data_IF_122949690933
#
_entry.id   IF_122949690933
#
_cell.length_a   1.000
_cell.length_b   1.000
_cell.length_c   1.000
_cell.angle_alpha   90.00
_cell.angle_beta   90.00
_cell.angle_gamma   90.00
#
_symmetry.space_group_name_H-M   'P 1'
#
loop_
_entity.id
_entity.type
_entity.pdbx_description
1 polymer ?
#
# COMPACT_ATOMS: atom_id res chain seq x y z
N UNK A 1 13.66 -70.80 21.95
CA UNK A 1 12.27 -70.66 21.71
C UNK A 1 11.51 -69.53 21.10
N UNK A 2 10.94 -69.90 20.43
CA UNK A 2 10.19 -68.52 19.42
C UNK A 2 8.99 -68.57 19.57
N UNK A 3 8.80 -67.09 20.28
CA UNK A 3 7.54 -66.65 21.34
C UNK A 3 6.43 -66.65 19.70
N UNK A 4 5.49 -67.47 19.76
CA UNK A 4 4.67 -67.19 19.08
C UNK A 4 3.28 -65.81 19.13
N UNK A 5 3.46 -64.64 18.94
CA UNK A 5 2.60 -63.84 18.94
C UNK A 5 1.34 -64.61 18.28
N UNK A 6 -0.09 -64.03 19.34
CA UNK A 6 -1.31 -64.52 18.75
C UNK A 6 -2.22 -63.35 18.05
N UNK A 7 -2.96 -63.64 17.41
CA UNK A 7 -3.48 -62.88 16.16
C UNK A 7 -4.19 -62.13 17.11
N UNK A 8 -5.11 -62.38 18.29
CA UNK A 8 -5.61 -61.11 18.67
C UNK A 8 -4.65 -60.11 19.57
N UNK A 9 -3.47 -60.03 19.64
CA UNK A 9 -1.96 -59.51 20.20
C UNK A 9 -1.58 -58.77 19.27
N UNK A 10 -1.93 -59.10 17.94
CA UNK A 10 -1.22 -58.44 16.68
C UNK A 10 -2.88 -57.12 16.25
N UNK A 11 -4.31 -57.57 16.60
CA UNK A 11 -4.66 -56.62 16.56
C UNK A 11 -5.11 -55.79 17.22
N UNK A 12 -4.53 -55.99 18.77
CA UNK A 12 -5.06 -55.12 19.95
C UNK A 12 -3.54 -54.28 19.87
N UNK A 13 -2.55 -54.50 19.18
CA UNK A 13 -0.96 -53.77 18.91
C UNK A 13 -1.26 -52.71 17.54
N UNK A 14 -1.94 -53.35 16.71
CA UNK A 14 -2.59 -52.20 15.45
C UNK A 14 -4.03 -51.18 16.25
N UNK A 15 -4.69 -51.36 17.16
CA UNK A 15 -5.59 -50.87 17.59
C UNK A 15 -4.73 -49.53 18.16
N UNK A 16 -3.73 -50.06 19.17
CA UNK A 16 -3.16 -48.65 20.00
C UNK A 16 -2.28 -48.22 19.22
N UNK A 17 -1.35 -48.78 17.96
CA UNK A 17 -0.74 -47.88 16.95
C UNK A 17 -1.55 -46.69 16.48
N UNK A 18 -3.05 -47.22 16.01
CA UNK A 18 -3.66 -46.15 15.11
C UNK A 18 -4.80 -45.13 15.94
N UNK A 19 -4.43 -45.14 17.45
CA UNK A 19 -4.81 -44.51 18.14
C UNK A 19 -3.86 -43.22 18.68
N UNK A 20 -2.21 -43.59 18.94
CA UNK A 20 -1.34 -42.76 18.63
C UNK A 20 -1.38 -41.63 17.84
N UNK A 21 -1.77 -41.80 16.80
CA UNK A 21 -1.69 -40.95 15.28
C UNK A 21 -2.49 -39.92 15.63
N UNK A 22 -3.87 -39.29 16.24
CA UNK A 22 -4.89 -38.65 16.47
C UNK A 22 -4.69 -37.50 17.37
N UNK A 23 -3.45 -37.52 18.03
CA UNK A 23 -3.36 -36.64 19.45
C UNK A 23 -2.41 -35.16 18.72
N UNK A 24 -1.59 -35.10 17.68
CA UNK A 24 -1.10 -34.76 16.96
C UNK A 24 -1.57 -33.81 16.08
N UNK A 25 -2.95 -32.90 16.66
CA UNK A 25 -3.86 -32.06 16.04
C UNK A 25 -3.40 -31.13 16.60
N UNK A 26 -2.34 -30.43 16.33
CA UNK A 26 -0.96 -29.23 17.31
C UNK A 26 -2.17 -28.22 17.51
N UNK A 27 -2.24 -28.26 18.56
CA UNK A 27 -2.57 -27.09 19.93
C UNK A 27 -2.81 -25.83 18.39
N UNK A 28 -3.65 -24.94 17.99
CA UNK A 28 -3.17 -23.89 17.02
C UNK A 28 -2.91 -22.60 18.78
N UNK A 29 -1.61 -22.89 18.36
CA UNK A 29 -1.42 -21.74 19.10
C UNK A 29 -1.68 -20.23 18.36
N UNK A 30 -2.47 -19.94 18.70
CA UNK A 30 -2.54 -18.30 17.87
C UNK A 30 -1.25 -17.26 18.56
N UNK A 31 -0.40 -17.94 17.70
CA UNK A 31 0.18 -16.96 17.81
C UNK A 31 -0.41 -15.90 17.82
N UNK A 32 -0.72 -15.30 18.66
CA UNK A 32 -1.41 -13.90 18.97
C UNK A 32 -0.29 -12.83 17.83
N UNK A 33 0.03 -12.61 16.47
CA UNK A 33 0.68 -11.99 15.48
C UNK A 33 0.47 -10.57 16.75
N UNK A 34 2.22 -10.68 17.12
CA UNK A 34 2.01 -9.70 17.71
C UNK A 34 1.94 -8.58 16.40
N UNK A 35 0.89 -7.50 17.11
CA UNK A 35 0.57 -5.84 16.35
C UNK A 35 2.12 -5.51 16.12
N UNK A 36 2.51 -6.16 15.45
CA UNK A 36 3.35 -5.04 14.23
C UNK A 36 2.27 -4.57 14.27
N UNK A 37 1.98 -3.08 14.65
CA UNK A 37 1.38 -2.11 14.07
C UNK A 37 1.46 -1.80 12.74
N UNK A 38 0.18 -2.11 12.19
CA UNK A 38 0.68 -1.21 10.65
C UNK A 38 0.50 0.40 10.91
N UNK A 39 1.86 0.50 11.17
CA UNK A 39 3.04 1.65 10.66
C UNK A 39 2.32 1.95 9.55
N UNK A 40 1.15 2.93 9.23
CA UNK A 40 1.26 3.57 8.39
C UNK A 40 2.32 4.44 8.69
N UNK A 41 3.15 4.53 8.47
CA UNK A 41 4.81 5.22 7.94
C UNK A 41 4.17 6.58 7.18
N UNK A 42 3.33 7.55 8.30
CA UNK A 42 3.14 8.96 7.33
C UNK A 42 4.39 9.12 6.83
N UNK A 43 4.85 10.14 6.03
CA UNK A 43 5.81 10.59 5.72
C UNK A 43 6.67 11.77 6.89
N UNK A 44 7.18 11.39 7.22
CA UNK A 44 7.74 12.61 8.37
C UNK A 44 8.11 13.56 7.77
N UNK A 45 7.94 14.87 7.90
CA UNK A 45 8.06 15.69 7.35
C UNK A 45 8.71 16.66 7.20
N UNK A 46 10.11 16.19 8.01
CA UNK A 46 11.91 16.71 7.73
C UNK A 46 11.74 15.51 6.48
N UNK A 47 11.66 14.57 5.62
CA UNK A 47 12.17 13.70 4.47
C UNK A 47 11.21 14.46 3.44
N UNK A 48 10.43 15.64 3.55
CA UNK A 48 9.38 16.28 2.11
C UNK A 48 10.30 17.04 1.63
N UNK A 49 10.16 17.05 0.29
CA UNK A 49 11.00 18.40 -0.33
C UNK A 49 10.31 19.84 -0.15
N UNK A 50 10.76 20.65 0.16
CA UNK A 50 9.64 22.04 0.11
C UNK A 50 9.42 22.37 -1.29
N UNK A 51 8.00 22.84 -1.58
CA UNK A 51 8.16 23.35 -3.65
C UNK A 51 6.67 24.12 -3.22
N UNK A 52 6.82 25.11 -4.38
CA UNK A 52 5.67 25.75 -4.52
C UNK A 52 4.46 25.36 -5.00
N UNK A 53 3.38 26.03 -4.65
CA UNK A 53 2.55 25.41 -5.58
C UNK A 53 2.25 24.98 -6.80
N UNK A 54 1.89 23.81 -7.17
CA UNK A 54 1.77 22.73 -8.56
C UNK A 54 0.27 23.73 -9.43
N UNK A 55 0.69 23.87 -10.55
CA UNK A 55 -0.29 24.18 -11.14
C UNK A 55 0.06 23.33 -12.50
N UNK A 56 -1.01 22.72 -13.07
CA UNK A 56 -0.95 21.93 -14.33
C UNK A 56 -2.43 21.85 -14.91
N UNK A 57 -1.97 22.87 -16.32
CA UNK A 57 -3.48 23.14 -17.10
C UNK A 57 -3.84 22.61 -18.36
N UNK A 58 -2.54 21.58 -18.44
CA UNK A 58 -2.59 20.81 -19.70
C UNK A 58 -1.46 19.48 -19.45
N UNK A 59 -1.22 18.54 -20.41
CA UNK A 59 -0.45 17.49 -20.81
C UNK A 59 1.22 18.33 -20.56
N UNK A 60 0.97 18.90 -21.29
CA UNK A 60 2.68 19.42 -21.67
C UNK A 60 3.18 19.89 -20.56
N UNK A 61 2.41 20.72 -19.35
CA UNK A 61 2.91 21.21 -18.51
C UNK A 61 3.55 20.39 -17.47
N UNK A 62 3.10 19.01 -17.45
CA UNK A 62 4.28 17.89 -16.68
C UNK A 62 5.62 17.83 -17.05
N UNK A 63 5.74 17.65 -18.21
CA UNK A 63 7.32 18.02 -19.09
C UNK A 63 7.85 19.04 -18.30
N UNK A 64 7.12 20.26 -18.82
CA UNK A 64 7.75 21.58 -18.36
C UNK A 64 7.87 21.73 -16.44
N UNK A 65 7.38 21.02 -15.96
CA UNK A 65 7.81 21.06 -14.60
C UNK A 65 8.89 20.07 -14.40
N UNK A 66 9.34 19.23 -14.85
CA UNK A 66 10.09 18.02 -15.08
C UNK A 66 9.36 16.59 -14.72
N UNK A 67 8.52 16.56 -14.08
CA UNK A 67 7.55 14.74 -13.20
C UNK A 67 8.24 14.13 -13.87
N UNK A 68 8.87 13.17 -13.63
CA UNK A 68 9.10 11.56 -13.46
C UNK A 68 7.83 11.04 -14.24
N UNK A 69 8.26 9.24 -14.64
CA UNK A 69 6.49 8.52 -15.24
C UNK A 69 6.83 7.56 -14.23
N UNK A 70 5.46 7.10 -13.50
CA UNK A 70 4.79 5.67 -13.12
C UNK A 70 3.50 5.59 -12.07
N UNK A 71 2.91 6.98 -12.48
CA UNK A 71 1.66 7.42 -12.04
C UNK A 71 0.66 6.66 -13.84
N UNK A 72 0.94 5.00 -13.80
CA UNK A 72 0.99 4.89 -15.18
C UNK A 72 -0.74 5.18 -15.82
N UNK A 73 -0.65 5.04 -16.88
CA UNK A 73 -0.67 3.79 -17.91
C UNK A 73 0.51 3.06 -18.55
N UNK A 74 1.45 2.82 -17.69
CA UNK A 74 2.69 2.53 -18.55
C UNK A 74 3.27 3.92 -19.32
N UNK A 75 3.60 5.16 -18.56
CA UNK A 75 4.33 5.21 -17.41
C UNK A 75 3.91 7.29 -16.75
N UNK A 76 2.64 7.81 -17.73
CA UNK A 76 3.05 9.01 -17.09
C UNK A 76 2.72 9.41 -15.36
N UNK A 77 2.67 10.66 -14.84
CA UNK A 77 3.55 11.61 -14.62
C UNK A 77 3.37 11.00 -12.72
N UNK A 78 4.45 11.02 -11.93
CA UNK A 78 4.11 11.15 -10.73
C UNK A 78 4.78 12.45 -9.74
N UNK A 79 3.72 12.87 -8.95
CA UNK A 79 4.13 14.16 -7.97
C UNK A 79 4.10 13.52 -6.35
N UNK A 80 5.28 13.63 -5.97
CA UNK A 80 5.47 13.38 -4.84
C UNK A 80 6.49 13.36 -3.79
N UNK A 81 6.82 13.04 -2.62
CA UNK A 81 6.92 13.35 -1.62
C UNK A 81 7.53 14.90 -1.56
N UNK A 82 6.32 16.12 -2.07
CA UNK A 82 6.74 17.46 -1.66
C UNK A 82 5.86 17.72 -0.20
N UNK A 83 6.21 18.48 -0.04
CA UNK A 83 5.79 19.95 1.71
C UNK A 83 5.33 21.12 0.30
N UNK A 84 4.53 21.49 0.55
CA UNK A 84 3.80 22.96 -0.46
C UNK A 84 2.81 23.44 1.39
N UNK A 85 3.41 24.71 1.18
CA UNK A 85 2.34 25.13 2.38
C UNK A 85 2.58 26.14 1.41
N UNK A 86 1.27 27.36 1.52
CA UNK A 86 1.31 28.54 0.53
C UNK A 86 -0.03 29.00 1.12
N UNK A 87 -0.24 30.21 0.82
CA UNK A 87 -1.64 31.60 1.10
C UNK A 87 -2.80 31.38 0.24
N UNK A 88 -2.16 30.43 -1.09
CA UNK A 88 -3.16 30.36 -2.20
C UNK A 88 -3.96 29.59 -1.89
N UNK A 89 -5.09 29.98 -2.64
CA UNK A 89 -6.37 29.34 -2.90
C UNK A 89 -6.42 27.59 -2.61
N UNK A 90 -5.82 27.38 -3.58
CA UNK A 90 -5.06 25.58 -4.22
C UNK A 90 -3.36 25.48 -4.26
N UNK A 91 -3.10 24.00 -3.13
CA UNK A 91 -2.13 24.23 -3.62
C UNK A 91 -1.21 23.22 -4.20
N UNK A 92 -1.83 21.87 -5.05
CA UNK A 92 -1.79 21.51 -6.00
C UNK A 92 -2.77 21.59 -6.69
N UNK A 93 -2.92 21.99 -8.05
CA UNK A 93 -4.11 22.30 -9.15
C UNK A 93 -3.92 21.38 -10.19
N UNK A 94 -4.69 20.90 -11.13
CA UNK A 94 -4.39 19.95 -12.23
C UNK A 94 -6.07 20.53 -13.04
N UNK A 95 -5.81 20.85 -14.20
CA UNK A 95 -6.98 20.89 -15.20
C UNK A 95 -6.14 20.71 -16.28
N UNK A 96 -7.25 20.41 -17.50
CA UNK A 96 -7.27 19.90 -19.13
C UNK A 96 -6.78 19.00 -19.28
N UNK A 97 -6.06 18.04 -18.31
CA UNK A 97 -5.35 16.77 -18.52
C UNK A 97 -5.88 15.59 -19.16
N UNK A 98 -5.40 14.58 -20.54
CA UNK A 98 -5.77 13.04 -20.62
C UNK A 98 -4.50 12.28 -19.92
N UNK A 99 -3.33 12.53 -19.68
CA UNK A 99 -2.41 11.76 -19.22
C UNK A 99 -2.70 11.35 -18.15
N UNK A 100 -2.33 9.79 -17.35
CA UNK A 100 -2.74 9.24 -15.84
C UNK A 100 -1.38 10.29 -15.29
N UNK A 101 -1.69 10.21 -14.20
CA UNK A 101 -0.89 10.90 -12.79
C UNK A 101 -1.17 10.39 -11.56
N UNK A 102 -0.05 10.07 -11.07
CA UNK A 102 -0.33 9.75 -9.36
C UNK A 102 0.19 10.85 -8.28
N UNK A 103 -0.62 11.49 -7.54
CA UNK A 103 -0.20 12.12 -6.64
C UNK A 103 -0.15 11.18 -5.02
N UNK A 104 1.23 11.43 -4.48
CA UNK A 104 1.44 10.57 -3.21
C UNK A 104 2.34 11.00 -2.34
N UNK A 105 2.40 10.80 -0.87
CA UNK A 105 3.20 11.20 -0.21
C UNK A 105 3.34 12.61 -0.16
N UNK A 106 2.78 13.29 -0.77
CA UNK A 106 3.03 14.80 -0.15
C UNK A 106 1.69 15.38 0.90
N UNK A 107 2.86 16.52 1.44
CA UNK A 107 2.07 17.20 2.34
C UNK A 107 1.63 18.51 2.04
N UNK A 108 0.26 18.61 1.73
CA UNK A 108 -0.61 20.30 1.15
C UNK A 108 -1.57 21.18 2.14
N UNK A 109 -0.88 22.09 2.44
CA UNK A 109 -1.25 23.08 3.41
C UNK A 109 -1.49 24.15 2.73
N UNK A 110 -2.88 25.04 2.10
CA UNK A 110 -3.38 25.26 1.65
C UNK A 110 -4.73 26.58 1.59
N UNK A 111 -4.74 27.62 1.10
CA UNK A 111 -5.97 28.13 2.16
C UNK A 111 -7.16 27.98 1.89
N UNK A 112 -7.34 27.32 0.66
CA UNK A 112 -8.87 26.79 0.49
C UNK A 112 -8.75 25.07 0.63
N UNK A 113 -7.91 24.79 -0.75
CA UNK A 113 -7.81 23.27 -1.04
C UNK A 113 -6.30 22.81 -1.39
N UNK A 114 -6.20 21.93 -0.79
CA UNK A 114 -4.72 21.37 -1.29
C UNK A 114 -4.52 20.69 -2.15
N UNK A 115 -5.12 19.66 -2.96
CA UNK A 115 -5.49 19.02 -3.95
C UNK A 115 -6.50 19.22 -4.65
N UNK A 116 -6.74 19.97 -5.72
CA UNK A 116 -7.78 19.94 -6.22
C UNK A 116 -7.68 19.55 -8.15
N UNK A 117 -8.29 18.89 -8.52
CA UNK A 117 -8.52 18.00 -9.92
C UNK A 117 -9.92 18.34 -10.52
N UNK A 118 -9.97 19.21 -11.64
CA UNK A 118 -10.79 18.92 -12.33
C UNK A 118 -10.74 19.10 -14.15
N UNK A 119 -11.71 18.57 -14.88
CA UNK A 119 -11.20 18.46 -16.44
C UNK A 119 -10.42 17.49 -16.77
N UNK A 120 -10.71 16.37 -15.69
CA UNK A 120 -9.26 15.33 -16.34
C UNK A 120 -9.97 14.50 -16.52
N UNK A 121 -9.13 13.37 -17.78
CA UNK A 121 -10.05 12.36 -18.50
C UNK A 121 -10.00 11.49 -17.45
N UNK A 122 -11.63 10.42 -17.47
CA UNK A 122 -11.86 9.81 -16.76
C UNK A 122 -10.72 8.16 -16.49
N UNK A 123 -10.67 8.22 -15.23
CA UNK A 123 -10.14 6.80 -14.52
C UNK A 123 -8.43 7.16 -14.78
N UNK A 124 -8.30 8.61 -15.31
CA UNK A 124 -6.68 8.84 -15.30
C UNK A 124 -6.15 9.45 -14.05
N UNK A 125 -6.80 9.80 -13.14
CA UNK A 125 -5.98 10.36 -11.56
C UNK A 125 -6.26 9.33 -10.41
N UNK A 126 -4.72 9.00 -9.80
CA UNK A 126 -4.75 8.58 -8.83
C UNK A 126 -4.23 9.37 -7.44
N UNK A 127 -4.89 9.50 -6.47
CA UNK A 127 -4.36 10.70 -5.37
C UNK A 127 -4.52 9.50 -3.92
N UNK A 128 -3.14 9.09 -3.93
CA UNK A 128 -3.02 8.26 -2.03
C UNK A 128 -2.18 8.93 -1.40
N UNK A 129 -2.19 8.72 0.20
CA UNK A 129 -1.01 9.22 1.25
C UNK A 129 -0.49 10.70 1.22
N UNK A 130 -1.56 11.05 1.05
CA UNK A 130 -1.10 12.76 1.28
C UNK A 130 -2.12 13.22 2.28
N UNK A 131 -1.81 14.03 3.20
CA UNK A 131 -1.68 14.82 4.42
C UNK A 131 -2.11 16.36 4.20
#
# INVERSE_FOLDING_TARGET
MKKIITSKEVTLAIIAATIILFSNGCCTTITTASSNDFQIREPSFSALTPHSPISIGSDDDFITYGFPGSGNSTHPYIIENYNITTTNERGIYITGTHKYFLIRNCYVDAGIVGIYSEYVANGTTTIINNT
#
